data_IF_808233234940
#
_entry.id   IF_808233234940
#
_cell.length_a   1.000
_cell.length_b   1.000
_cell.length_c   1.000
_cell.angle_alpha   90.00
_cell.angle_beta   90.00
_cell.angle_gamma   90.00
#
_symmetry.space_group_name_H-M   'P 1'
#
loop_
_entity.id
_entity.type
_entity.pdbx_description
1 polymer ?
#
# COMPACT_ATOMS: atom_id res chain seq x y z
N UNK A 1 -29.96 9.03 26.67
CA UNK A 1 -28.53 8.37 26.67
C UNK A 1 -28.40 8.40 25.43
N UNK A 2 -27.05 8.86 25.20
CA UNK A 2 -25.77 9.12 24.15
C UNK A 2 -26.35 7.58 23.54
N UNK A 3 -26.15 7.60 22.14
CA UNK A 3 -26.34 6.48 21.47
C UNK A 3 -24.47 6.07 21.42
N UNK A 4 -24.00 5.19 21.80
CA UNK A 4 -22.72 4.72 21.72
C UNK A 4 -22.49 3.72 20.17
N UNK A 5 -21.73 4.44 19.75
CA UNK A 5 -21.25 3.89 18.36
C UNK A 5 -19.87 2.80 18.40
N UNK A 6 -19.50 1.75 17.05
CA UNK A 6 -18.19 1.81 17.30
C UNK A 6 -17.40 2.19 17.16
N UNK A 7 -16.78 3.46 17.28
CA UNK A 7 -15.97 4.29 17.64
C UNK A 7 -15.47 4.60 18.72
N UNK A 8 -16.63 4.83 19.78
CA UNK A 8 -16.84 4.56 21.30
C UNK A 8 -15.38 3.68 21.52
N UNK A 9 -16.46 2.66 21.19
CA UNK A 9 -16.10 1.38 21.53
C UNK A 9 -14.24 1.11 21.23
N UNK A 10 -14.48 1.16 19.94
CA UNK A 10 -13.11 1.21 19.40
C UNK A 10 -11.57 1.82 20.52
N UNK A 11 -10.36 1.73 20.75
CA UNK A 11 -9.83 2.68 21.30
C UNK A 11 -9.02 3.45 20.42
N UNK A 12 -8.31 4.49 21.06
CA UNK A 12 -7.99 5.79 20.58
C UNK A 12 -6.87 4.94 19.50
N UNK A 13 -5.82 4.40 20.53
CA UNK A 13 -4.55 4.17 20.09
C UNK A 13 -4.66 3.09 18.84
N UNK A 14 -5.88 2.73 18.58
CA UNK A 14 -5.97 1.35 17.72
C UNK A 14 -6.54 2.55 16.38
N UNK A 15 -6.83 3.67 16.84
CA UNK A 15 -7.57 4.27 15.45
C UNK A 15 -6.09 5.15 15.15
N UNK A 16 -5.75 5.78 15.65
CA UNK A 16 -4.31 6.11 15.62
C UNK A 16 -2.87 5.82 14.22
N UNK A 17 -3.75 3.61 14.28
CA UNK A 17 -2.78 2.41 13.82
C UNK A 17 -3.69 2.94 12.17
N UNK A 18 -4.84 3.60 12.27
CA UNK A 18 -5.94 3.35 11.07
C UNK A 18 -5.76 4.68 10.18
N UNK A 19 -5.20 6.05 10.59
CA UNK A 19 -5.03 7.05 9.82
C UNK A 19 -3.54 7.05 9.83
N UNK A 20 -3.18 7.05 8.99
CA UNK A 20 -1.56 6.87 8.84
C UNK A 20 -1.23 7.16 7.17
N UNK A 21 -0.66 8.09 6.71
CA UNK A 21 -0.05 8.22 5.25
C UNK A 21 1.40 8.11 5.36
N UNK A 22 2.04 7.95 4.05
CA UNK A 22 3.40 7.95 3.71
C UNK A 22 4.59 8.34 4.67
N UNK A 23 3.99 9.47 4.98
CA UNK A 23 4.90 10.67 5.94
C UNK A 23 4.82 10.24 7.05
N UNK A 24 4.10 9.92 7.49
CA UNK A 24 3.70 9.65 8.87
C UNK A 24 4.16 7.93 9.68
N UNK A 25 4.17 7.11 8.43
CA UNK A 25 5.50 5.73 8.13
C UNK A 25 6.61 6.00 8.43
N UNK A 26 6.80 7.22 7.72
CA UNK A 26 8.62 7.22 8.02
C UNK A 26 8.92 7.71 8.75
N UNK A 27 7.71 8.77 9.32
CA UNK A 27 7.96 9.44 10.70
C UNK A 27 8.15 7.81 12.06
N UNK A 28 6.73 7.52 11.92
CA UNK A 28 7.07 6.01 12.97
C UNK A 28 7.70 5.26 12.48
N UNK A 29 8.52 4.58 11.43
CA UNK A 29 9.96 3.67 10.91
C UNK A 29 11.05 4.45 11.39
N UNK A 30 11.28 5.72 11.52
CA UNK A 30 12.57 6.78 11.31
C UNK A 30 13.37 6.66 10.07
N UNK A 31 13.77 7.90 10.17
CA UNK A 31 14.72 8.32 8.35
C UNK A 31 16.06 7.16 8.11
N UNK A 32 16.56 6.54 9.17
CA UNK A 32 17.24 6.00 9.07
C UNK A 32 17.10 4.62 8.94
N UNK A 33 15.76 3.72 9.39
CA UNK A 33 15.55 2.69 8.91
C UNK A 33 15.02 3.32 7.27
N UNK A 34 14.47 4.15 6.91
CA UNK A 34 13.92 4.37 5.28
C UNK A 34 14.99 4.09 4.63
N UNK A 35 15.57 4.78 5.49
CA UNK A 35 17.62 4.53 4.35
C UNK A 35 18.13 3.69 4.02
N UNK A 36 17.93 2.95 5.17
CA UNK A 36 18.47 1.28 5.03
C UNK A 36 17.65 0.66 4.39
N UNK A 37 16.27 0.46 4.28
CA UNK A 37 15.13 0.10 3.39
C UNK A 37 15.56 0.37 1.95
N UNK A 38 15.74 1.51 1.27
CA UNK A 38 16.16 2.17 -0.17
C UNK A 38 17.51 1.43 -0.30
N UNK A 39 18.86 1.61 0.38
CA UNK A 39 19.95 1.05 0.82
C UNK A 39 19.60 -0.65 0.21
N UNK A 40 19.29 -1.34 0.99
CA UNK A 40 18.33 -2.53 0.73
C UNK A 40 18.26 -2.73 -0.80
N UNK A 41 17.11 -2.39 -1.14
CA UNK A 41 16.52 -2.31 -2.47
C UNK A 41 17.65 -2.02 -3.50
N UNK A 42 18.68 -0.69 -3.15
CA UNK A 42 19.71 -0.30 -4.32
C UNK A 42 20.24 -1.70 -4.73
N UNK A 43 20.99 -2.65 -3.55
CA UNK A 43 21.31 -3.78 -3.11
C UNK A 43 20.89 -4.74 -3.79
N UNK A 44 19.55 -4.76 -4.52
CA UNK A 44 19.03 -5.72 -4.46
C UNK A 44 18.39 -7.13 -4.11
N UNK A 45 18.14 -6.52 -2.45
CA UNK A 45 17.40 -6.82 -1.42
C UNK A 45 15.42 -6.75 -1.54
N UNK A 46 15.22 -7.50 -1.46
CA UNK A 46 13.22 -7.17 -1.95
C UNK A 46 13.17 -6.53 -0.62
N UNK A 47 11.92 -5.27 -1.27
CA UNK A 47 11.62 -4.60 0.23
C UNK A 47 11.12 -5.25 1.38
N UNK A 48 9.41 -6.32 1.06
CA UNK A 48 9.29 -6.79 1.39
C UNK A 48 9.54 -7.16 3.26
N UNK A 49 10.91 -7.82 2.59
CA UNK A 49 11.95 -8.25 4.04
C UNK A 49 11.80 -7.19 5.00
N UNK A 50 11.53 -5.74 4.42
CA UNK A 50 11.65 -4.64 5.94
C UNK A 50 9.90 -4.30 5.96
N UNK A 51 9.00 -4.29 5.21
CA UNK A 51 7.85 -3.86 5.29
C UNK A 51 6.69 -4.58 6.04
N UNK A 52 6.72 -6.55 5.64
CA UNK A 52 6.29 -7.48 6.28
C UNK A 52 6.35 -7.62 8.08
N UNK A 53 7.58 -7.43 8.82
CA UNK A 53 7.29 -7.34 10.10
C UNK A 53 6.93 -5.89 10.37
N UNK A 54 6.46 -4.74 9.60
CA UNK A 54 5.66 -3.82 10.42
C UNK A 54 4.44 -3.90 10.33
N UNK A 55 3.50 -4.55 8.94
CA UNK A 55 1.92 -4.76 8.62
C UNK A 55 1.74 -5.84 9.39
N UNK A 56 2.93 -6.82 10.03
CA UNK A 56 1.71 -7.88 11.30
C UNK A 56 2.32 -7.54 12.31
N UNK A 57 3.16 -6.34 12.57
CA UNK A 57 2.93 -5.68 13.77
C UNK A 57 1.74 -4.48 14.14
N UNK A 58 1.69 -4.15 12.90
CA UNK A 58 0.47 -3.31 12.82
C UNK A 58 -1.07 -3.83 13.02
N UNK A 59 -0.99 -5.07 12.14
CA UNK A 59 -1.81 -6.23 12.43
C UNK A 59 -2.49 -6.46 13.57
N UNK A 60 -1.52 -7.22 14.25
CA UNK A 60 -1.31 -7.60 15.61
C UNK A 60 -1.95 -6.38 16.92
N UNK A 61 -1.37 -5.41 17.00
CA UNK A 61 -1.71 -4.34 17.45
C UNK A 61 -3.39 -3.70 17.56
N UNK A 62 -3.86 -3.54 15.71
CA UNK A 62 -4.98 -3.73 15.47
C UNK A 62 -6.39 -4.65 15.80
N UNK A 63 -5.75 -5.70 15.85
CA UNK A 63 -6.85 -6.73 16.24
C UNK A 63 -6.57 -6.78 17.88
N UNK A 64 -5.82 -6.47 18.53
CA UNK A 64 -5.75 -6.34 19.72
C UNK A 64 -6.91 -5.35 19.96
N UNK A 65 -6.77 -3.69 19.46
CA UNK A 65 -7.99 -2.85 19.52
C UNK A 65 -9.19 -3.68 19.30
N UNK A 66 -9.37 -4.63 18.24
CA UNK A 66 -10.90 -4.86 17.93
C UNK A 66 -11.64 -5.86 18.84
N UNK A 67 -10.11 -6.58 19.79
CA UNK A 67 -11.10 -7.63 20.84
C UNK A 67 -11.02 -6.46 21.71
N UNK A 68 -10.66 -5.58 22.08
CA UNK A 68 -10.64 -4.31 23.41
C UNK A 68 -12.14 -3.52 22.64
N UNK A 69 -12.10 -3.51 21.63
CA UNK A 69 -14.03 -3.36 21.19
C UNK A 69 -14.97 -3.92 21.45
N UNK A 70 -14.60 -5.59 21.66
CA UNK A 70 -15.52 -6.62 21.74
C UNK A 70 -16.15 -6.46 23.31
N UNK A 71 -15.21 -6.56 24.12
CA UNK A 71 -14.40 -6.28 25.54
C UNK A 71 -15.45 -5.54 25.78
N UNK A 72 -15.31 -4.46 25.56
CA UNK A 72 -16.32 -2.99 26.00
C UNK A 72 -17.44 -2.50 25.51
N UNK A 73 -17.54 -3.18 24.32
CA UNK A 73 -18.95 -3.59 23.81
C UNK A 73 -19.95 -4.37 24.69
N UNK A 74 -19.67 -5.37 25.00
CA UNK A 74 -20.33 -6.78 26.38
C UNK A 74 -20.22 -5.76 27.58
N UNK A 75 -19.35 -4.67 28.01
CA UNK A 75 -19.99 -4.53 29.43
C UNK A 75 -20.37 -2.95 29.12
N UNK A 76 -20.40 -2.39 27.85
CA UNK A 76 -21.07 -1.21 27.90
C UNK A 76 -22.13 -1.22 27.12
N UNK A 77 -22.78 -1.98 26.21
CA UNK A 77 -24.08 -2.41 25.90
C UNK A 77 -24.78 -3.29 25.48
N UNK A 78 -26.12 -3.43 26.40
CA UNK A 78 -27.15 -4.41 27.09
C UNK A 78 -27.40 -4.84 25.60
N UNK A 79 -27.23 -6.29 25.31
CA UNK A 79 -27.94 -7.48 24.30
C UNK A 79 -26.65 -6.93 22.98
N UNK A 80 -25.27 -6.69 23.53
CA UNK A 80 -24.35 -6.14 22.35
C UNK A 80 -24.14 -7.16 21.22
N UNK A 81 -24.58 -8.87 21.74
CA UNK A 81 -24.25 -9.48 20.39
C UNK A 81 -24.75 -9.51 19.07
N UNK A 82 -26.53 -9.56 19.70
CA UNK A 82 -27.44 -9.04 19.05
C UNK A 82 -28.06 -7.67 18.26
N UNK A 83 -26.92 -6.81 18.85
CA UNK A 83 -27.17 -5.50 18.76
C UNK A 83 -25.75 -5.65 17.11
N UNK A 84 -24.89 -5.91 17.11
CA UNK A 84 -23.09 -5.68 16.59
C UNK A 84 -24.04 -5.16 15.25
N UNK A 85 -24.47 -5.94 14.17
CA UNK A 85 -24.88 -5.91 12.92
C UNK A 85 -25.74 -4.07 12.68
N UNK A 86 -26.62 -4.07 13.55
CA UNK A 86 -27.64 -3.00 13.31
C UNK A 86 -26.57 -1.98 13.55
N UNK A 87 -25.61 -1.81 14.83
CA UNK A 87 -25.14 -0.73 14.93
C UNK A 87 -23.89 -0.56 14.43
N UNK A 88 -23.26 -1.43 13.22
CA UNK A 88 -22.90 -1.31 12.26
C UNK A 88 -23.55 -0.43 10.78
N UNK A 89 -24.48 -1.30 10.45
CA UNK A 89 -25.16 -0.73 9.52
C UNK A 89 -25.79 0.90 9.61
N UNK A 90 -26.31 1.19 10.99
CA UNK A 90 -26.45 2.42 11.52
C UNK A 90 -25.06 3.67 11.23
N UNK A 91 -23.79 2.90 11.90
CA UNK A 91 -22.95 4.47 11.82
C UNK A 91 -23.01 4.08 10.44
N UNK A 92 -22.82 2.77 9.43
CA UNK A 92 -22.62 3.05 7.73
C UNK A 92 -23.27 4.05 7.24
N UNK A 93 -24.66 4.44 7.93
CA UNK A 93 -25.42 5.21 7.26
C UNK A 93 -25.07 7.00 7.46
N UNK A 94 -24.42 6.67 8.90
CA UNK A 94 -24.59 8.25 9.53
C UNK A 94 -22.89 8.55 8.88
N UNK A 95 -22.05 7.49 9.01
CA UNK A 95 -20.60 8.02 8.72
C UNK A 95 -20.62 9.11 7.56
N UNK A 96 -19.71 10.08 7.34
CA UNK A 96 -19.38 11.27 6.36
C UNK A 96 -18.36 10.00 5.36
N UNK A 97 -18.67 10.57 4.24
CA UNK A 97 -17.85 10.28 3.07
C UNK A 97 -16.44 9.49 2.85
N UNK A 98 -16.12 10.79 3.40
CA UNK A 98 -14.30 11.05 4.33
C UNK A 98 -14.04 10.08 5.40
N UNK A 99 -14.72 9.82 6.04
CA UNK A 99 -14.39 9.06 7.73
C UNK A 99 -14.32 7.50 7.06
N UNK A 100 -13.04 7.21 6.75
CA UNK A 100 -12.35 5.82 6.30
C UNK A 100 -12.76 4.99 7.76
N UNK A 101 -12.41 5.64 9.23
CA UNK A 101 -12.02 4.60 10.25
C UNK A 101 -13.32 4.33 10.57
N UNK A 102 -14.62 5.09 10.94
CA UNK A 102 -15.90 4.65 10.99
C UNK A 102 -16.22 3.76 10.07
N UNK A 103 -16.22 3.91 8.82
CA UNK A 103 -16.23 3.18 7.42
C UNK A 103 -15.82 1.74 7.90
N UNK A 104 -14.22 1.42 7.97
CA UNK A 104 -13.65 0.43 8.15
C UNK A 104 -13.94 -0.57 9.13
N UNK A 105 -14.43 -0.26 10.42
CA UNK A 105 -15.12 -0.47 11.75
C UNK A 105 -16.20 -1.40 11.96
N UNK A 106 -17.25 -0.33 10.80
CA UNK A 106 -18.78 -1.01 10.70
C UNK A 106 -18.46 -1.75 9.66
N UNK A 107 -17.92 -1.80 8.71
CA UNK A 107 -17.54 -2.66 7.53
C UNK A 107 -16.83 -4.45 8.15
N UNK A 108 -16.16 -4.29 9.23
CA UNK A 108 -15.20 -5.36 9.39
C UNK A 108 -16.31 -5.92 10.63
N UNK A 109 -17.02 -5.53 11.30
CA UNK A 109 -17.51 -6.44 12.18
C UNK A 109 -18.60 -7.21 11.49
N UNK A 110 -19.22 -6.78 10.35
CA UNK A 110 -20.23 -7.80 9.61
C UNK A 110 -19.59 -8.45 8.23
N UNK A 111 -18.41 -8.98 8.39
CA UNK A 111 -17.81 -8.96 7.47
C UNK A 111 -17.15 -8.59 6.68
N UNK A 112 -17.55 -7.34 6.07
CA UNK A 112 -17.24 -6.85 4.91
C UNK A 112 -15.57 -5.92 4.88
N UNK A 113 -15.02 -5.75 3.69
CA UNK A 113 -14.07 -4.96 3.19
C UNK A 113 -14.50 -4.10 2.19
N UNK A 114 -13.24 -2.85 2.17
CA UNK A 114 -13.80 -1.92 1.09
C UNK A 114 -14.35 -2.74 -0.51
N UNK A 115 -13.46 -3.67 -0.91
CA UNK A 115 -13.25 -4.40 -1.98
C UNK A 115 -14.44 -5.41 -1.98
N UNK A 116 -15.01 -5.83 -0.84
CA UNK A 116 -16.19 -6.78 -0.94
C UNK A 116 -17.59 -6.09 -1.06
N UNK A 117 -17.47 -5.04 -0.65
CA UNK A 117 -18.74 -3.98 -1.08
C UNK A 117 -18.47 -3.93 -2.49
N UNK A 118 -17.68 -3.14 -2.97
CA UNK A 118 -17.86 -2.93 -4.31
C UNK A 118 -18.10 -4.49 -5.02
N UNK A 119 -17.66 -5.90 -4.79
CA UNK A 119 -17.71 -6.60 -5.43
C UNK A 119 -19.12 -7.45 -5.01
N UNK A 120 -19.34 -7.63 -3.61
CA UNK A 120 -20.56 -8.39 -3.13
C UNK A 120 -21.93 -7.42 -3.03
N UNK A 121 -21.79 -6.36 -2.52
CA UNK A 121 -22.68 -5.58 -2.61
C UNK A 121 -22.95 -4.37 -4.06
N UNK A 122 -22.32 -4.70 -4.83
CA UNK A 122 -21.94 -3.64 -6.20
C UNK A 122 -22.03 -2.56 -5.62
N UNK A 123 -21.45 -2.00 -4.73
CA UNK A 123 -22.02 -0.23 -3.82
C UNK A 123 -23.19 -0.17 -3.81
N UNK A 124 -24.25 -1.19 -3.66
CA UNK A 124 -25.85 -0.51 -3.49
C UNK A 124 -25.95 -0.74 -2.13
N UNK A 125 -26.61 0.48 -1.46
CA UNK A 125 -26.95 0.90 -0.30
C UNK A 125 -27.91 -0.52 0.22
N UNK A 126 -28.90 -0.59 -0.81
CA UNK A 126 -30.37 -1.64 -0.79
C UNK A 126 -30.16 -2.79 -0.54
N UNK A 127 -28.69 -3.87 -1.02
CA UNK A 127 -28.48 -4.90 -1.17
C UNK A 127 -27.80 -5.11 0.69
N UNK A 128 -27.67 -3.94 1.46
CA UNK A 128 -27.03 -4.42 2.50
C UNK A 128 -28.12 -4.90 3.46
N UNK A 129 -29.16 -4.86 4.00
CA UNK A 129 -30.08 -5.61 4.90
C UNK A 129 -30.16 -7.11 4.33
N UNK A 130 -30.52 -7.16 3.03
CA UNK A 130 -30.61 -8.46 3.04
C UNK A 130 -28.79 -9.67 2.89
N UNK A 131 -28.09 -8.46 2.58
CA UNK A 131 -26.48 -8.96 2.46
C UNK A 131 -26.28 -9.35 4.74
N UNK A 132 -26.70 -8.59 5.16
CA UNK A 132 -26.40 -8.48 6.85
C UNK A 132 -27.33 -9.62 7.60
N UNK A 133 -28.51 -9.67 7.07
CA UNK A 133 -29.71 -10.89 7.30
C UNK A 133 -28.77 -12.44 6.83
N UNK A 134 -28.38 -12.69 5.83
CA UNK A 134 -27.60 -13.89 5.05
C UNK A 134 -26.75 -13.98 6.30
N UNK A 135 -25.50 -13.17 6.70
CA UNK A 135 -24.57 -13.14 7.31
C UNK A 135 -24.80 -13.51 8.56
N UNK A 136 -25.64 -13.09 9.06
CA UNK A 136 -26.20 -13.62 10.62
C UNK A 136 -26.87 -15.06 10.69
N UNK A 137 -27.54 -15.36 9.48
CA UNK A 137 -27.73 -16.51 9.38
C UNK A 137 -26.31 -17.58 8.99
N UNK A 138 -25.27 -17.39 8.36
CA UNK A 138 -23.89 -17.79 8.34
C UNK A 138 -23.57 -18.19 9.70
N UNK A 139 -23.37 -16.78 9.95
CA UNK A 139 -22.77 -16.98 11.97
C UNK A 139 -23.38 -18.15 12.58
N UNK A 140 -24.70 -18.29 12.92
CA UNK A 140 -25.36 -18.96 13.81
C UNK A 140 -25.55 -20.26 13.41
N UNK A 141 -25.17 -20.49 12.02
CA UNK A 141 -25.15 -22.08 11.31
C UNK A 141 -23.67 -22.51 11.52
N UNK A 142 -23.14 -21.68 11.38
CA UNK A 142 -21.22 -21.85 11.98
C UNK A 142 -21.03 -21.86 13.14
N UNK A 143 -21.33 -21.66 13.93
CA UNK A 143 -21.43 -21.68 15.14
C UNK A 143 -21.93 -22.41 15.90
N UNK A 144 -23.62 -23.21 15.45
CA UNK A 144 -24.12 -24.45 15.51
C UNK A 144 -23.51 -25.57 15.35
N UNK A 145 -22.36 -25.66 13.88
CA UNK A 145 -21.27 -26.78 13.12
C UNK A 145 -20.30 -26.90 14.15
N UNK A 146 -19.52 -25.69 14.65
CA UNK A 146 -18.50 -25.68 15.79
C UNK A 146 -19.12 -26.44 16.95
N UNK A 147 -20.17 -26.12 17.21
CA UNK A 147 -20.63 -26.78 18.68
C UNK A 147 -20.90 -28.49 18.09
N UNK A 148 -21.30 -28.19 17.13
CA UNK A 148 -21.50 -30.25 17.00
C UNK A 148 -20.44 -31.11 16.84
N UNK A 149 -19.12 -29.80 15.86
CA UNK A 149 -18.12 -30.95 15.53
C UNK A 149 -16.94 -31.02 16.84
N UNK A 150 -16.56 -29.85 17.89
CA UNK A 150 -16.21 -29.26 18.50
C UNK A 150 -16.78 -29.42 20.26
N UNK A 151 -17.59 -29.74 20.32
CA UNK A 151 -18.39 -29.55 22.02
C UNK A 151 -18.56 -27.84 22.24
N UNK A 152 -18.93 -27.70 23.13
CA UNK A 152 -19.22 -26.63 23.94
C UNK A 152 -17.94 -25.60 24.36
N UNK A 153 -17.56 -23.98 23.52
CA UNK A 153 -16.43 -23.73 23.79
C UNK A 153 -17.11 -22.68 25.03
N UNK A 154 -16.64 -22.15 26.23
CA UNK A 154 -16.97 -21.51 26.55
C UNK A 154 -15.30 -20.27 27.03
N UNK A 155 -15.67 -18.94 26.72
CA UNK A 155 -13.81 -18.42 26.60
C UNK A 155 -14.27 -17.35 27.76
N UNK A 156 -14.04 -16.96 28.44
CA UNK A 156 -13.43 -15.86 29.62
C UNK A 156 -12.41 -14.85 28.50
N UNK A 157 -12.92 -14.13 27.48
CA UNK A 157 -12.38 -12.92 26.91
C UNK A 157 -12.32 -12.15 29.07
N UNK A 158 -10.87 -11.98 29.03
CA UNK A 158 -10.81 -11.96 30.64
C UNK A 158 -11.43 -10.70 31.35
N UNK A 159 -12.13 -11.23 32.19
CA UNK A 159 -13.55 -10.23 33.20
C UNK A 159 -13.49 -9.30 32.91
N UNK A 160 -14.00 -8.93 31.97
CA UNK A 160 -15.11 -7.58 31.94
C UNK A 160 -16.38 -7.85 32.55
N UNK A 161 -16.27 -6.53 33.99
CA UNK A 161 -17.68 -6.32 34.36
C UNK A 161 -18.64 -5.87 33.70
N UNK A 162 -19.56 -6.29 33.14
CA UNK A 162 -20.36 -5.24 32.95
C UNK A 162 -21.15 -4.16 33.30
N UNK A 163 -21.59 -3.19 32.91
CA UNK A 163 -22.20 -2.06 33.67
C UNK A 163 -23.02 -2.47 34.87
N UNK A 164 -23.64 -3.61 35.23
CA UNK A 164 -24.01 -4.19 36.63
C UNK A 164 -23.23 -4.93 37.26
N UNK A 165 -22.05 -5.08 37.19
CA UNK A 165 -20.99 -6.10 37.77
C UNK A 165 -20.90 -7.74 37.75
N UNK A 166 -21.57 -8.14 36.26
CA UNK A 166 -21.84 -9.46 36.21
C UNK A 166 -20.27 -9.79 35.54
N UNK A 167 -19.96 -11.03 35.25
CA UNK A 167 -19.10 -11.39 34.33
C UNK A 167 -19.71 -11.78 33.15
N UNK A 168 -19.19 -11.23 31.86
CA UNK A 168 -20.00 -11.79 30.49
C UNK A 168 -19.28 -12.55 29.95
N UNK A 169 -19.85 -14.26 29.66
CA UNK A 169 -19.23 -15.06 28.79
C UNK A 169 -18.86 -15.40 27.72
N UNK A 170 -18.37 -15.47 26.52
CA UNK A 170 -18.43 -15.20 25.07
C UNK A 170 -18.47 -16.63 24.61
N UNK A 171 -19.29 -16.94 23.72
CA UNK A 171 -19.93 -18.44 23.22
C UNK A 171 -19.07 -18.16 22.09
N UNK A 172 -20.17 -19.50 21.08
CA UNK A 172 -19.58 -19.54 20.09
C UNK A 172 -19.56 -18.85 18.43
N UNK A 173 -21.07 -17.96 18.57
CA UNK A 173 -21.57 -16.95 18.00
C UNK A 173 -20.57 -15.45 18.31
N UNK A 174 -19.74 -15.18 19.00
CA UNK A 174 -19.32 -13.98 19.32
C UNK A 174 -18.34 -14.54 19.14
N UNK A 175 -17.19 -15.79 19.14
CA UNK A 175 -16.10 -15.74 18.50
C UNK A 175 -16.41 -16.11 17.38
N UNK A 176 -17.28 -16.65 16.81
CA UNK A 176 -17.65 -16.20 15.12
C UNK A 176 -17.51 -15.01 14.56
N UNK A 177 -17.96 -14.14 15.10
CA UNK A 177 -18.00 -12.69 14.74
C UNK A 177 -16.90 -12.31 14.96
N UNK A 178 -16.23 -12.44 16.04
CA UNK A 178 -14.70 -11.51 16.62
C UNK A 178 -13.65 -11.97 15.31
N UNK A 179 -13.67 -13.50 15.04
CA UNK A 179 -12.65 -13.68 14.26
C UNK A 179 -13.03 -13.43 12.73
N UNK A 180 -14.16 -13.16 12.37
CA UNK A 180 -14.60 -12.65 11.03
C UNK A 180 -13.94 -11.40 10.79
N UNK A 181 -14.53 -10.25 11.80
CA UNK A 181 -14.24 -8.98 11.84
C UNK A 181 -12.37 -8.91 11.72
N UNK A 182 -11.59 -9.58 12.62
CA UNK A 182 -10.24 -9.91 12.58
C UNK A 182 -9.93 -9.76 11.09
N UNK A 183 -10.55 -11.08 11.01
CA UNK A 183 -10.23 -11.88 9.73
C UNK A 183 -10.56 -10.43 8.31
N UNK A 184 -11.57 -9.81 8.02
CA UNK A 184 -11.83 -8.46 7.28
C UNK A 184 -10.91 -7.35 7.32
N UNK A 185 -10.35 -7.39 8.53
CA UNK A 185 -9.24 -6.22 9.46
C UNK A 185 -7.74 -6.54 8.68
N UNK A 186 -7.51 -8.12 8.62
CA UNK A 186 -6.64 -8.26 8.42
C UNK A 186 -6.23 -8.39 6.50
N UNK A 187 -7.33 -8.30 6.16
CA UNK A 187 -7.19 -8.31 4.16
C UNK A 187 -7.33 -6.85 4.09
N UNK A 188 -8.11 -6.08 5.03
CA UNK A 188 -8.15 -4.47 4.87
C UNK A 188 -6.74 -3.93 5.14
N UNK A 189 -6.05 -3.94 6.00
CA UNK A 189 -4.78 -3.61 6.37
C UNK A 189 -3.78 -3.83 5.23
N UNK A 190 -3.68 -5.50 4.45
CA UNK A 190 -2.40 -6.10 3.86
C UNK A 190 -2.59 -5.07 2.72
N UNK A 191 -4.13 -5.22 2.12
CA UNK A 191 -3.81 -4.28 1.02
C UNK A 191 -3.73 -3.19 0.99
N UNK A 192 -4.42 -1.97 2.23
CA UNK A 192 -3.85 -0.77 2.43
C UNK A 192 -2.21 -0.59 2.24
N UNK A 193 -1.57 -1.44 3.09
CA UNK A 193 -0.27 -1.47 3.26
C UNK A 193 0.70 -1.98 2.34
N UNK A 194 0.09 -3.00 1.45
CA UNK A 194 0.61 -3.09 -0.18
C UNK A 194 0.58 -2.03 -1.02
N UNK A 195 -0.37 -1.04 -1.16
CA UNK A 195 -0.57 0.15 -2.01
C UNK A 195 0.33 1.26 -1.52
N UNK A 196 0.22 1.37 -0.28
CA UNK A 196 0.81 2.41 0.17
C UNK A 196 2.30 2.54 0.61
N UNK A 197 2.84 1.58 0.64
CA UNK A 197 4.13 1.26 1.36
C UNK A 197 4.67 0.94 -0.13
N UNK A 198 4.23 0.37 -1.30
CA UNK A 198 4.34 0.12 -2.69
C UNK A 198 4.58 1.49 -3.60
N UNK A 199 3.71 2.46 -3.20
CA UNK A 199 3.90 3.79 -4.44
C UNK A 199 5.14 4.86 -3.27
N UNK A 200 4.92 4.32 -2.19
CA UNK A 200 5.89 5.15 -0.71
C UNK A 200 7.40 4.83 -1.54
N UNK A 201 7.38 3.69 -1.69
CA UNK A 201 8.86 2.90 -1.58
C UNK A 201 9.27 3.12 -3.15
N UNK A 202 8.36 3.02 -4.01
CA UNK A 202 8.54 2.90 -5.63
C UNK A 202 9.58 4.83 -5.67
N UNK A 203 8.36 6.06 -5.08
CA UNK A 203 8.97 7.13 -4.69
C UNK A 203 10.39 7.43 -4.79
N UNK A 204 10.81 6.46 -3.24
CA UNK A 204 11.82 6.77 -2.26
C UNK A 204 13.24 5.92 -3.28
N UNK A 205 12.47 5.03 -3.39
CA UNK A 205 14.06 4.08 -4.18
C UNK A 205 14.76 4.58 -5.78
N UNK A 206 13.28 5.52 -6.32
CA UNK A 206 13.55 5.77 -7.35
C UNK A 206 14.54 7.34 -7.62
N UNK A 207 13.63 8.33 -6.70
CA UNK A 207 14.32 9.35 -6.43
C UNK A 207 15.73 9.27 -5.36
N UNK A 208 16.47 8.21 -4.89
CA UNK A 208 17.42 7.90 -4.45
C UNK A 208 18.45 7.46 -5.42
N UNK A 209 17.90 6.44 -5.99
CA UNK A 209 18.36 6.17 -7.68
C UNK A 209 19.18 7.49 -8.31
N UNK A 210 18.26 7.77 -9.00
CA UNK A 210 18.97 9.12 -9.69
C UNK A 210 19.81 10.52 -8.95
N UNK A 211 19.47 10.29 -7.58
CA UNK A 211 20.21 11.33 -6.92
C UNK A 211 21.48 10.68 -6.85
N UNK A 212 21.82 9.35 -6.58
CA UNK A 212 23.04 8.97 -6.51
C UNK A 212 23.61 9.00 -7.93
N UNK A 213 23.42 8.63 -8.57
CA UNK A 213 23.24 9.12 -10.23
C UNK A 213 23.99 10.95 -10.43
N UNK A 214 23.65 11.31 -9.57
CA UNK A 214 23.96 12.56 -9.36
C UNK A 214 23.20 13.51 -10.32
N UNK A 215 21.50 13.41 -10.64
CA UNK A 215 20.50 14.25 -10.76
C UNK A 215 19.99 15.07 -9.85
N UNK A 216 19.50 16.08 -9.91
CA UNK A 216 19.27 17.12 -8.71
C UNK A 216 17.25 16.91 -8.59
N UNK A 217 16.76 16.53 -8.18
CA UNK A 217 14.95 17.03 -7.97
C UNK A 217 14.83 18.34 -8.17
N UNK A 218 14.02 18.42 -8.95
CA UNK A 218 13.21 19.97 -8.78
C UNK A 218 11.86 19.64 -9.43
N UNK A 219 11.08 20.74 -9.19
CA UNK A 219 9.36 20.53 -9.25
C UNK A 219 9.52 21.01 -10.51
N UNK A 220 8.57 20.04 -10.92
CA UNK A 220 8.21 19.99 -13.20
C UNK A 220 7.68 21.76 -13.61
N UNK A 221 7.19 22.59 -12.42
CA UNK A 221 6.04 23.91 -13.07
C UNK A 221 7.20 24.91 -12.42
N UNK A 222 8.72 24.77 -11.67
CA UNK A 222 9.20 26.02 -11.02
C UNK A 222 10.20 25.84 -11.49
N UNK A 223 10.55 24.86 -12.08
CA UNK A 223 12.19 24.28 -12.67
C UNK A 223 12.59 25.45 -13.93
N UNK A 224 13.58 26.20 -13.58
CA UNK A 224 14.33 26.55 -14.47
C UNK A 224 15.80 25.76 -15.39
N UNK A 225 16.30 24.99 -14.56
CA UNK A 225 17.18 24.28 -14.92
C UNK A 225 16.93 23.38 -16.31
N UNK A 226 17.82 23.03 -16.86
CA UNK A 226 17.74 22.05 -18.07
C UNK A 226 18.67 20.99 -18.43
N UNK A 227 19.49 20.75 -17.50
CA UNK A 227 20.41 20.05 -17.11
C UNK A 227 20.78 18.76 -16.09
N UNK A 228 20.95 17.79 -16.02
CA UNK A 228 21.08 16.87 -15.03
C UNK A 228 20.05 17.03 -14.16
N UNK A 229 18.95 17.07 -14.21
CA UNK A 229 17.70 17.34 -13.11
C UNK A 229 16.72 16.40 -13.38
N UNK A 230 15.79 15.68 -12.28
CA UNK A 230 13.97 14.89 -12.69
C UNK A 230 13.31 15.66 -11.53
N UNK A 231 12.18 15.10 -12.22
CA UNK A 231 11.06 15.60 -11.24
C UNK A 231 10.67 13.96 -11.39
N UNK A 232 9.82 13.76 -9.93
CA UNK A 232 8.69 12.54 -9.76
C UNK A 232 7.42 13.21 -10.13
N UNK A 233 6.56 11.86 -10.51
CA UNK A 233 5.13 12.33 -10.71
C UNK A 233 4.26 13.02 -9.30
N UNK A 234 3.35 13.93 -9.68
CA UNK A 234 2.47 13.80 -8.47
C UNK A 234 1.34 13.02 -8.57
N UNK A 235 0.26 13.47 -7.28
CA UNK A 235 -1.04 13.01 -7.69
C UNK A 235 -2.19 12.89 -8.24
N UNK A 236 -1.94 14.41 -9.01
CA UNK A 236 -2.62 15.05 -10.05
C UNK A 236 -2.69 14.64 -11.33
N UNK A 237 -1.66 14.30 -11.93
CA UNK A 237 -1.31 13.80 -13.25
C UNK A 237 -1.99 12.45 -13.94
N UNK A 238 -3.03 12.32 -14.58
CA UNK A 238 -3.56 11.44 -15.30
C UNK A 238 -2.59 10.63 -15.90
N UNK A 239 -1.69 11.15 -16.41
CA UNK A 239 -0.39 10.42 -17.53
C UNK A 239 0.80 10.93 -17.00
N UNK A 240 1.44 9.43 -17.23
CA UNK A 240 2.93 9.42 -17.43
C UNK A 240 4.08 9.22 -16.60
N UNK A 241 4.38 7.86 -16.28
CA UNK A 241 5.79 7.91 -15.55
C UNK A 241 6.06 8.35 -14.15
N UNK A 242 6.47 7.34 -13.44
CA UNK A 242 6.96 7.50 -11.87
C UNK A 242 8.11 8.68 -11.61
N UNK A 243 9.22 8.77 -12.55
CA UNK A 243 9.63 9.72 -12.94
C UNK A 243 10.33 10.08 -14.25
N UNK A 244 10.42 11.27 -14.40
CA UNK A 244 11.17 12.20 -15.84
C UNK A 244 12.48 12.69 -15.42
N UNK A 245 13.27 12.48 -15.85
CA UNK A 245 14.73 13.06 -16.34
C UNK A 245 15.35 13.97 -17.14
N UNK A 246 15.59 14.75 -17.13
CA UNK A 246 16.54 15.19 -18.34
C UNK A 246 17.68 15.46 -17.81
N UNK A 247 18.80 15.01 -18.97
CA UNK A 247 19.89 14.83 -18.94
C UNK A 247 20.55 16.35 -19.47
N UNK A 248 20.10 16.66 -20.65
CA UNK A 248 20.45 17.81 -21.73
C UNK A 248 19.80 17.93 -22.09
N UNK A 249 19.35 19.32 -23.07
CA UNK A 249 18.12 19.84 -24.24
C UNK A 249 17.73 18.71 -25.07
N UNK A 250 16.41 18.07 -25.21
CA UNK A 250 16.64 17.41 -25.96
C UNK A 250 16.88 15.88 -25.72
N UNK A 251 17.22 15.79 -24.64
CA UNK A 251 17.63 13.80 -24.15
C UNK A 251 16.83 14.10 -22.48
N UNK A 252 15.66 13.28 -22.90
CA UNK A 252 14.85 12.68 -21.99
C UNK A 252 14.77 11.01 -21.74
N UNK A 253 14.56 10.81 -20.23
CA UNK A 253 14.73 9.18 -19.82
C UNK A 253 13.43 9.50 -18.98
N UNK A 254 12.29 8.47 -19.13
CA UNK A 254 10.80 8.41 -18.53
C UNK A 254 11.59 6.75 -17.34
N UNK A 255 10.90 6.79 -16.42
CA UNK A 255 10.79 5.61 -15.60
C UNK A 255 9.59 5.05 -14.70
N UNK A 256 9.03 4.36 -14.77
CA UNK A 256 7.87 3.70 -14.61
C UNK A 256 9.02 2.60 -13.51
N UNK A 257 8.42 2.54 -12.56
CA UNK A 257 8.96 1.37 -10.92
C UNK A 257 8.38 0.82 -10.33
N UNK A 258 8.24 -0.69 -10.24
CA UNK A 258 7.13 -1.14 -10.04
C UNK A 258 8.04 -2.85 -9.02
N UNK A 259 7.09 -2.69 -7.38
CA UNK A 259 7.69 -4.18 -6.94
C UNK A 259 6.51 -5.01 -7.07
N UNK A 260 6.91 -5.66 -8.47
CA UNK A 260 6.28 -6.72 -8.94
C UNK A 260 6.98 -8.16 -8.89
N UNK A 261 6.26 -9.19 -8.41
CA UNK A 261 6.48 -10.52 -8.00
C UNK A 261 6.68 -11.14 -9.38
N UNK A 262 6.81 -12.37 -9.90
CA UNK A 262 6.91 -13.11 -11.02
C UNK A 262 5.44 -13.82 -11.52
N UNK A 263 4.32 -13.84 -10.65
CA UNK A 263 3.23 -14.29 -10.51
C UNK A 263 2.00 -13.25 -11.06
N UNK A 264 2.46 -11.73 -11.59
CA UNK A 264 2.00 -11.28 -11.86
C UNK A 264 2.39 -10.48 -13.64
N UNK A 265 2.41 -11.42 -14.16
CA UNK A 265 2.84 -11.21 -15.63
C UNK A 265 2.08 -9.80 -16.33
N UNK A 266 0.44 -10.07 -15.81
CA UNK A 266 -0.60 -8.63 -16.71
C UNK A 266 -0.46 -7.04 -16.23
N UNK A 267 0.08 -7.18 -14.91
CA UNK A 267 0.81 -5.75 -14.77
C UNK A 267 1.81 -5.50 -15.09
N UNK A 268 2.89 -6.95 -15.91
CA UNK A 268 4.06 -6.08 -16.60
C UNK A 268 3.91 -5.87 -17.74
N UNK A 269 2.93 -6.08 -18.48
CA UNK A 269 2.13 -5.70 -20.12
C UNK A 269 1.72 -4.53 -20.02
N UNK A 270 0.45 -4.36 -18.71
CA UNK A 270 0.16 -3.08 -18.39
C UNK A 270 0.90 -1.66 -18.90
N UNK A 271 2.05 -2.26 -17.65
CA UNK A 271 2.96 -0.66 -17.84
C UNK A 271 3.78 -1.05 -19.34
N UNK A 272 3.61 -1.45 -20.17
CA UNK A 272 4.95 -2.14 -20.99
C UNK A 272 3.31 -1.15 -22.06
N UNK A 273 2.69 -1.05 -22.44
CA UNK A 273 1.38 -0.54 -23.50
C UNK A 273 1.13 0.91 -22.57
N UNK A 274 1.28 1.55 -21.62
CA UNK A 274 1.26 2.74 -21.40
C UNK A 274 2.31 3.59 -22.53
N UNK A 275 3.23 3.08 -22.81
CA UNK A 275 4.26 4.23 -23.63
C UNK A 275 4.77 4.31 -25.24
N UNK A 276 3.88 3.71 -25.95
CA UNK A 276 3.53 3.41 -27.07
C UNK A 276 3.21 5.25 -27.72
N UNK A 277 3.78 6.09 -27.76
CA UNK A 277 4.12 7.04 -28.10
C UNK A 277 4.61 8.60 -28.05
N UNK A 278 5.95 9.62 -28.77
CA UNK A 278 5.82 10.85 -28.37
C UNK A 278 5.57 11.63 -27.29
N UNK A 279 6.08 12.48 -26.58
CA UNK A 279 5.41 13.42 -25.90
C UNK A 279 5.66 14.79 -26.46
N UNK A 280 4.99 15.51 -26.48
CA UNK A 280 4.79 17.27 -27.10
C UNK A 280 5.24 17.67 -25.24
N UNK A 281 6.01 18.48 -25.32
CA UNK A 281 6.64 19.16 -24.53
C UNK A 281 6.94 20.96 -24.43
N UNK A 282 6.11 21.40 -24.35
CA UNK A 282 6.39 22.73 -24.69
C UNK A 282 6.29 22.96 -26.19
N UNK A 283 5.15 22.22 -26.83
CA UNK A 283 5.04 22.05 -28.18
C UNK A 283 5.75 21.49 -29.44
N UNK A 284 6.83 20.96 -28.67
CA UNK A 284 8.03 19.90 -29.54
C UNK A 284 7.82 18.67 -29.15
N UNK A 285 8.02 17.57 -30.18
CA UNK A 285 8.25 16.51 -30.00
C UNK A 285 9.38 16.17 -29.49
N UNK A 286 10.27 15.12 -28.24
CA UNK A 286 11.40 15.10 -27.62
C UNK A 286 10.99 13.36 -27.94
N UNK A 287 12.08 13.15 -28.85
CA UNK A 287 12.33 11.46 -28.39
C UNK A 287 12.88 11.31 -27.30
N UNK A 288 11.88 10.51 -26.27
CA UNK A 288 12.21 10.08 -24.87
C UNK A 288 12.57 8.58 -24.68
N UNK A 289 13.58 8.20 -23.96
CA UNK A 289 14.10 6.75 -23.76
C UNK A 289 13.00 6.08 -22.84
N UNK A 290 12.62 5.12 -22.74
CA UNK A 290 11.66 4.46 -20.94
C UNK A 290 12.33 3.99 -20.49
N UNK A 291 12.30 3.64 -19.50
CA UNK A 291 13.24 2.75 -18.46
C UNK A 291 12.03 2.30 -17.31
N UNK A 292 12.02 0.84 -17.33
CA UNK A 292 11.26 0.10 -16.63
C UNK A 292 11.89 -0.79 -15.36
N UNK A 293 11.12 -0.51 -14.18
CA UNK A 293 12.46 -0.91 -13.25
C UNK A 293 11.61 -1.50 -12.39
N UNK A 294 11.95 -3.22 -12.50
CA UNK A 294 10.76 -3.78 -11.81
C UNK A 294 11.59 -4.99 -10.91
N UNK A 295 11.16 -5.45 -9.89
CA UNK A 295 11.39 -6.54 -8.99
C UNK A 295 11.92 -7.67 -9.61
N UNK A 296 11.38 -8.62 -10.43
CA UNK A 296 11.60 -9.77 -11.16
C UNK A 296 10.12 -10.23 -12.23
N UNK A 297 11.23 -10.00 -13.38
CA UNK A 297 10.19 -10.57 -14.44
C UNK A 297 9.72 -12.10 -14.49
N UNK A 298 8.95 -12.43 -14.86
CA UNK A 298 8.84 -13.96 -15.04
C UNK A 298 9.49 -14.57 -16.53
N UNK A 299 10.42 -15.81 -16.45
CA UNK A 299 11.02 -15.90 -17.35
C UNK A 299 10.42 -16.31 -18.52
N UNK A 300 9.99 -15.35 -19.44
CA UNK A 300 8.95 -15.93 -20.79
C UNK A 300 9.19 -15.18 -21.59
N UNK A 301 9.76 -15.60 -23.03
CA UNK A 301 10.12 -14.77 -23.77
C UNK A 301 8.62 -13.57 -24.35
N UNK A 302 8.09 -13.99 -24.22
CA UNK A 302 6.94 -12.83 -24.51
C UNK A 302 7.20 -10.96 -23.68
N UNK A 303 7.20 -10.79 -22.64
CA UNK A 303 7.42 -9.80 -21.91
C UNK A 303 8.61 -9.36 -22.02
N UNK A 304 9.62 -10.10 -22.63
CA UNK A 304 11.18 -9.61 -23.24
C UNK A 304 10.91 -8.52 -24.67
N UNK A 305 9.74 -9.66 -25.42
CA UNK A 305 9.76 -9.37 -26.45
C UNK A 305 8.78 -8.05 -26.56
N UNK A 306 7.87 -7.85 -25.81
CA UNK A 306 6.93 -6.83 -25.58
C UNK A 306 7.73 -5.64 -25.57
N UNK A 307 8.83 -5.30 -24.70
CA UNK A 307 9.50 -4.37 -23.87
C UNK A 307 10.55 -4.12 -25.36
N UNK A 308 11.10 -5.16 -26.19
CA UNK A 308 11.94 -4.54 -27.15
C UNK A 308 11.48 -4.01 -28.29
N UNK A 309 9.86 -4.64 -28.43
CA UNK A 309 8.78 -4.05 -29.81
C UNK A 309 8.58 -2.14 -29.17
N UNK A 310 8.60 -1.80 -28.11
CA UNK A 310 8.74 -0.36 -27.86
C UNK A 310 9.70 -0.02 -27.16
N UNK A 311 10.89 -0.39 -27.45
CA UNK A 311 12.25 -0.12 -27.55
C UNK A 311 12.29 0.16 -25.85
N UNK A 312 11.58 -0.17 -25.45
CA UNK A 312 12.45 -0.07 -23.44
C UNK A 312 12.83 -0.54 -22.51
N UNK A 313 13.76 -0.08 -21.98
CA UNK A 313 14.73 -0.47 -20.78
C UNK A 313 14.51 -1.13 -19.88
N UNK A 314 14.28 -2.95 -19.60
CA UNK A 314 13.54 -3.28 -18.25
C UNK A 314 14.90 -3.38 -17.45
N UNK A 315 14.95 -2.97 -16.34
CA UNK A 315 15.97 -3.42 -15.36
C UNK A 315 15.29 -4.16 -14.04
N UNK A 316 16.01 -4.75 -13.44
CA UNK A 316 15.42 -5.88 -12.67
C UNK A 316 16.22 -5.84 -11.31
N UNK A 317 15.43 -4.95 -10.06
CA UNK A 317 16.05 -4.65 -8.88
C UNK A 317 16.54 -6.08 -8.40
N UNK A 318 15.83 -7.22 -8.48
CA UNK A 318 16.83 -8.59 -7.79
C UNK A 318 18.08 -8.27 -8.33
N UNK A 319 18.46 -8.13 -8.71
CA UNK A 319 19.36 -8.42 -9.14
C UNK A 319 20.73 -7.50 -8.72
N UNK A 320 21.70 -7.99 -8.30
CA UNK A 320 22.57 -7.42 -6.86
C UNK A 320 23.34 -6.53 -7.90
N UNK A 321 23.48 -5.33 -7.38
CA UNK A 321 24.02 -3.75 -8.02
C UNK A 321 23.02 -3.86 -9.65
N UNK A 322 21.65 -3.67 -9.56
CA UNK A 322 21.02 -3.23 -10.83
C UNK A 322 21.04 -1.93 -10.97
N UNK A 323 21.53 -0.80 -9.87
CA UNK A 323 21.79 0.60 -10.19
C UNK A 323 23.20 0.60 -10.96
N UNK A 324 23.88 -0.24 -10.97
CA UNK A 324 25.08 -0.30 -12.01
C UNK A 324 24.76 -0.60 -13.55
N UNK A 325 23.42 -1.23 -13.86
CA UNK A 325 23.23 -1.70 -14.74
C UNK A 325 22.22 -0.49 -15.38
N UNK A 326 21.37 0.10 -14.72
CA UNK A 326 20.67 1.26 -15.58
C UNK A 326 21.74 2.53 -15.46
N UNK A 327 23.05 2.79 -14.74
CA UNK A 327 23.77 3.75 -15.24
C UNK A 327 24.49 3.19 -16.76
N UNK A 328 25.06 1.85 -16.79
CA UNK A 328 25.31 1.36 -18.14
C UNK A 328 24.31 1.65 -19.03
N UNK A 329 23.07 1.43 -19.21
CA UNK A 329 21.84 1.64 -20.17
C UNK A 329 21.50 3.27 -20.33
N UNK A 330 21.99 4.06 -19.43
CA UNK A 330 21.59 5.68 -19.34
C UNK A 330 22.79 5.83 -20.15
N UNK A 331 24.24 5.24 -19.79
CA UNK A 331 25.39 5.86 -21.03
C UNK A 331 25.05 5.00 -22.69
N UNK A 332 24.79 3.52 -22.74
CA UNK A 332 24.47 3.66 -23.80
C UNK A 332 23.33 4.36 -24.62
N UNK A 333 22.01 4.67 -24.04
CA UNK A 333 20.62 5.62 -24.75
C UNK A 333 20.88 6.89 -24.63
N UNK A 334 21.81 7.20 -24.01
CA UNK A 334 21.55 9.49 -23.36
C UNK A 334 23.23 9.64 -23.51
N UNK A 335 24.28 8.58 -23.64
CA UNK A 335 25.61 8.85 -23.41
C UNK A 335 25.79 9.63 -22.55
N UNK A 336 25.03 9.29 -21.02
CA UNK A 336 25.64 9.50 -19.51
C UNK A 336 26.49 8.76 -19.04
N UNK A 337 27.67 9.88 -18.72
CA UNK A 337 28.89 8.86 -18.14
C UNK A 337 28.54 8.83 -16.68
N UNK A 338 28.71 7.84 -15.90
CA UNK A 338 28.99 7.78 -14.12
C UNK A 338 29.76 6.92 -14.10
N UNK A 339 30.37 6.96 -12.86
CA UNK A 339 31.42 5.94 -12.39
C UNK A 339 31.05 4.84 -11.83
N UNK A 340 29.33 4.71 -11.95
CA UNK A 340 28.28 3.64 -10.81
C UNK A 340 28.59 2.08 -12.23
N UNK A 341 29.07 3.12 -13.49
CA UNK A 341 28.82 2.07 -14.96
C UNK A 341 30.14 0.98 -14.75
N UNK A 342 31.16 1.65 -14.22
CA UNK A 342 32.14 0.66 -14.00
C UNK A 342 32.96 0.63 -12.94
N UNK A 343 32.40 0.68 -11.75
CA UNK A 343 32.51 0.77 -10.11
C UNK A 343 32.72 -1.05 -9.79
N UNK A 344 33.73 -1.52 -9.17
CA UNK A 344 33.80 -3.16 -8.80
C UNK A 344 32.83 -3.15 -8.05
N UNK A 345 32.37 -4.23 -7.91
CA UNK A 345 31.31 -5.03 -7.18
C UNK A 345 31.41 -4.81 -6.00
N UNK A 346 33.15 -4.78 -5.04
CA UNK A 346 33.50 -3.94 -3.45
C UNK A 346 33.04 -3.30 -2.96
N UNK A 347 32.69 -2.28 -4.14
CA UNK A 347 33.04 -0.97 -4.06
C UNK A 347 31.84 -0.32 -3.98
N UNK A 348 30.67 -0.55 -4.49
CA UNK A 348 29.77 -0.15 -4.90
C UNK A 348 28.34 -0.01 -3.42
N UNK A 349 28.74 -1.11 -2.28
CA UNK A 349 27.93 -0.51 -0.65
C UNK A 349 28.28 0.54 -0.51
N UNK A 350 29.64 0.74 -0.12
CA UNK A 350 30.56 1.67 0.23
C UNK A 350 30.36 2.98 -0.14
N UNK A 351 29.70 3.23 -1.37
CA UNK A 351 30.15 4.20 -2.37
C UNK A 351 28.19 4.51 -2.46
N UNK A 352 27.08 3.85 -2.29
CA UNK A 352 25.98 3.76 -2.18
C UNK A 352 25.33 4.49 -0.80
N UNK A 353 26.59 3.94 0.52
CA UNK A 353 26.18 4.14 1.83
C UNK A 353 26.32 5.62 1.73
N UNK A 354 27.63 6.30 1.88
CA UNK A 354 27.91 7.22 1.68
C UNK A 354 27.12 8.45 0.78
N UNK A 355 26.34 7.86 -0.37
CA UNK A 355 25.26 8.87 -1.50
C UNK A 355 24.38 8.84 -0.74
N UNK A 356 23.85 8.07 -0.13
CA UNK A 356 22.16 8.14 0.28
C UNK A 356 22.72 8.82 2.10
N UNK A 357 23.72 8.84 2.26
CA UNK A 357 23.94 9.42 4.05
C UNK A 357 23.54 11.08 3.58
N UNK A 358 23.86 11.43 2.79
CA UNK A 358 23.99 12.66 2.12
C UNK A 358 22.87 13.16 1.17
N UNK A 359 21.48 12.59 0.93
CA UNK A 359 20.33 12.45 0.15
C UNK A 359 19.28 12.92 1.18
N UNK A 360 18.99 14.06 0.87
CA UNK A 360 17.25 14.11 1.77
C UNK A 360 16.17 13.34 1.17
N UNK A 361 16.18 11.94 1.77
CA UNK A 361 15.32 11.48 0.94
C UNK A 361 13.68 11.31 1.34
N UNK A 362 13.23 12.53 2.66
CA UNK A 362 12.34 13.11 2.49
C UNK A 362 11.90 14.46 1.60
N UNK A 363 12.80 14.90 0.93
CA UNK A 363 12.52 15.48 -0.33
C UNK A 363 12.13 15.21 -1.08
N UNK A 364 11.61 13.58 -1.59
CA UNK A 364 11.12 12.40 -2.32
C UNK A 364 9.86 12.49 -2.04
N UNK A 365 9.09 13.22 -0.48
CA UNK A 365 7.56 12.81 -0.22
C UNK A 365 6.90 14.07 -0.76
N UNK A 366 7.34 15.43 -1.18
CA UNK A 366 6.83 16.57 -1.14
C UNK A 366 6.05 15.97 -2.34
N UNK A 367 3.95 16.59 -2.07
CA UNK A 367 3.49 16.12 -3.17
C UNK A 367 2.83 15.22 -3.13
N UNK A 368 3.31 14.31 -1.80
CA UNK A 368 2.84 12.71 -2.06
C UNK A 368 1.49 12.89 -1.52
N UNK A 369 0.56 12.60 -1.70
CA UNK A 369 -0.65 12.22 -1.40
C UNK A 369 -0.68 10.62 -1.12
N UNK A 370 -0.75 9.94 -0.01
CA UNK A 370 -1.21 8.76 0.17
C UNK A 370 -2.48 8.80 -0.90
N UNK A 371 -2.61 8.65 -2.22
CA UNK A 371 -3.40 7.98 -2.69
C UNK A 371 -5.07 7.58 -2.69
N UNK A 372 -6.19 8.35 -2.32
CA UNK A 372 -7.28 7.59 -1.72
C UNK A 372 -7.38 6.59 -2.38
N UNK A 373 -7.64 5.40 -1.68
CA UNK A 373 -8.07 3.88 -2.84
C UNK A 373 -9.43 4.36 -3.01
N UNK A 374 -9.71 4.48 -3.96
CA UNK A 374 -10.26 4.78 -5.29
C UNK A 374 -9.54 3.58 -6.16
N UNK A 375 -9.73 2.24 -6.34
CA UNK A 375 -10.05 1.65 -6.99
C UNK A 375 -10.82 2.28 -8.20
N UNK A 376 -10.02 2.90 -9.04
CA UNK A 376 -10.86 3.26 -10.04
C UNK A 376 -11.56 2.00 -10.99
N UNK A 377 -13.24 2.07 -11.00
CA UNK A 377 -13.65 1.32 -11.45
C UNK A 377 -13.07 0.38 -12.69
N UNK A 378 -12.03 -0.81 -12.98
CA UNK A 378 -11.81 -1.14 -13.80
C UNK A 378 -13.49 -1.36 -14.62
N UNK A 379 -13.85 -0.57 -16.36
CA UNK A 379 -13.92 -0.47 -17.18
C UNK A 379 -13.62 -2.06 -17.83
N UNK A 380 -14.71 -2.86 -18.48
CA UNK A 380 -15.07 -3.87 -18.86
C UNK A 380 -14.67 -3.36 -20.49
#
# INVERSE_FOLDING_TARGET
MDKVSLNDLFPESGRILLTGGGKEFIERIGLETAKRAVLSVLMGENIRKQTEPLTRQRIAQISGAMVALFARGFSEVDDFSSQLSKMAVQQLEETKRNDKVSTWLAQWVIGLTGKSVQNVLRSDPKERAAYVAEFESIIQASAAQCRADMGDLKMTLGFVEDKKGNRVEMGWEDIARLTTAIGSLTLTIRGSDKSTYGKLFERLVLGSALSVLGFQLVGRTTNTKTHKVFWLADSSDTRECDATLLYQPGKLARFDIGFIGPGNSEISKDKLTRYAREMEIGGTTHASQTFIVVDRLPNTSKTRRAADKIGAEIIQMSMRYWLRDLAQRLEARLGYKHKLASMPDGKIESYLKTKLATTRIQDFLSGFSPVETDEEPEEE
#
